data_IF_413815516355
#
_entry.id   IF_413815516355
#
_cell.length_a   1.000
_cell.length_b   1.000
_cell.length_c   1.000
_cell.angle_alpha   90.00
_cell.angle_beta   90.00
_cell.angle_gamma   90.00
#
_symmetry.space_group_name_H-M   'P 1'
#
loop_
_entity.id
_entity.type
_entity.pdbx_description
1 polymer ?
#
# COMPACT_ATOMS: atom_id res chain seq x y z
N UNK A 1 -30.47 27.90 -28.87
CA UNK A 1 -28.89 27.60 -29.20
C UNK A 1 -27.82 27.18 -28.32
N UNK A 2 -26.85 28.16 -27.41
CA UNK A 2 -26.48 28.08 -26.09
C UNK A 2 -26.88 27.09 -24.94
N UNK A 3 -27.47 26.78 -25.13
CA UNK A 3 -28.36 25.71 -23.75
C UNK A 3 -28.09 24.44 -24.18
N UNK A 4 -28.22 23.83 -25.73
CA UNK A 4 -28.72 22.48 -26.42
C UNK A 4 -26.59 22.31 -26.38
N UNK A 5 -25.92 23.51 -26.76
CA UNK A 5 -24.12 23.19 -27.13
C UNK A 5 -23.63 22.58 -25.37
N UNK A 6 -24.07 23.46 -24.75
CA UNK A 6 -23.45 23.31 -22.89
C UNK A 6 -24.12 21.71 -22.49
N UNK A 7 -25.22 21.28 -22.69
CA UNK A 7 -25.71 19.96 -22.89
C UNK A 7 -24.71 18.67 -23.49
N UNK A 8 -24.08 19.35 -24.94
CA UNK A 8 -24.15 17.92 -25.75
C UNK A 8 -22.62 18.02 -24.95
N UNK A 9 -21.52 19.09 -24.68
CA UNK A 9 -20.30 19.19 -24.21
C UNK A 9 -20.35 18.49 -22.59
N UNK A 10 -21.24 18.58 -21.67
CA UNK A 10 -21.52 18.13 -20.92
C UNK A 10 -21.70 16.73 -20.60
N UNK A 11 -22.51 16.25 -21.54
CA UNK A 11 -22.79 14.59 -22.14
C UNK A 11 -21.42 13.92 -22.73
N UNK A 12 -20.83 14.77 -23.40
CA UNK A 12 -19.69 13.83 -24.30
C UNK A 12 -18.81 14.01 -23.51
N UNK A 13 -18.49 15.04 -22.47
CA UNK A 13 -16.90 14.60 -21.13
C UNK A 13 -17.09 13.78 -20.42
N UNK A 14 -18.68 13.47 -19.88
CA UNK A 14 -19.23 12.33 -19.65
C UNK A 14 -18.93 10.93 -20.07
N UNK A 15 -19.23 10.68 -21.46
CA UNK A 15 -19.08 9.80 -21.84
C UNK A 15 -17.88 9.27 -22.34
N UNK A 16 -16.69 10.30 -22.61
CA UNK A 16 -15.33 10.16 -22.59
C UNK A 16 -14.65 9.48 -21.27
N UNK A 17 -14.80 9.98 -20.37
CA UNK A 17 -14.86 9.32 -18.59
C UNK A 17 -15.42 8.11 -18.06
N UNK A 18 -16.37 7.60 -19.36
CA UNK A 18 -16.80 6.39 -18.43
C UNK A 18 -15.99 5.56 -20.09
N UNK A 19 -15.79 6.12 -21.15
CA UNK A 19 -14.76 5.09 -22.45
C UNK A 19 -12.95 4.75 -21.58
N UNK A 20 -13.08 5.63 -21.08
CA UNK A 20 -11.51 5.75 -20.50
C UNK A 20 -11.42 4.84 -19.21
N UNK A 21 -12.66 4.41 -18.74
CA UNK A 21 -12.68 3.88 -17.63
C UNK A 21 -12.70 1.90 -18.29
N UNK A 22 -13.63 2.11 -19.27
CA UNK A 22 -13.72 0.63 -20.01
C UNK A 22 -12.48 0.13 -20.49
N UNK A 23 -11.69 0.82 -21.10
CA UNK A 23 -10.57 0.44 -21.74
C UNK A 23 -9.38 0.01 -20.63
N UNK A 24 -9.41 -0.10 -19.64
CA UNK A 24 -8.64 -0.17 -18.83
C UNK A 24 -7.57 -1.73 -18.69
N UNK A 25 -8.56 -2.62 -18.88
CA UNK A 25 -7.98 -3.93 -18.77
C UNK A 25 -8.25 -4.97 -19.86
N UNK A 26 -7.41 -5.13 -20.46
CA UNK A 26 -7.18 -6.27 -21.88
C UNK A 26 -6.72 -7.66 -21.71
N UNK A 27 -6.60 -7.77 -19.90
CA UNK A 27 -5.67 -8.60 -19.51
C UNK A 27 -6.45 -9.56 -18.91
N UNK A 28 -7.67 -9.86 -17.95
CA UNK A 28 -8.47 -10.69 -18.04
C UNK A 28 -8.90 -10.53 -16.55
N UNK A 29 -8.22 -9.65 -15.77
CA UNK A 29 -8.32 -8.72 -14.68
C UNK A 29 -9.31 -7.68 -14.34
N UNK A 30 -10.52 -7.86 -15.32
CA UNK A 30 -11.22 -6.64 -15.56
C UNK A 30 -12.30 -6.16 -14.22
N UNK A 31 -12.39 -7.62 -13.84
CA UNK A 31 -13.18 -7.97 -12.50
C UNK A 31 -12.54 -7.21 -11.08
N UNK A 32 -10.97 -7.53 -11.15
CA UNK A 32 -10.57 -6.73 -10.20
C UNK A 32 -10.20 -5.59 -10.27
N UNK A 33 -9.63 -5.24 -11.37
CA UNK A 33 -9.85 -3.81 -11.30
C UNK A 33 -11.10 -2.65 -10.83
N UNK A 34 -12.44 -3.33 -11.89
CA UNK A 34 -13.53 -2.72 -11.36
C UNK A 34 -13.83 -2.31 -9.85
N UNK A 35 -13.14 -3.11 -8.15
CA UNK A 35 -13.63 -3.06 -7.13
C UNK A 35 -13.11 -2.07 -7.19
N UNK A 36 -11.97 -0.89 -7.64
CA UNK A 36 -11.66 -0.04 -7.17
C UNK A 36 -12.15 0.84 -7.94
N UNK A 37 -12.25 1.99 -6.80
CA UNK A 37 -12.77 4.23 -7.25
C UNK A 37 -11.11 4.21 -7.68
N UNK A 38 -11.48 5.00 -9.09
CA UNK A 38 -10.61 6.14 -8.98
C UNK A 38 -10.76 7.77 -7.95
N UNK A 39 -9.72 7.95 -7.45
CA UNK A 39 -9.39 8.94 -6.57
C UNK A 39 -8.43 9.60 -6.20
N UNK A 40 -8.69 10.83 -5.62
CA UNK A 40 -7.16 11.75 -5.72
C UNK A 40 -6.95 12.52 -4.31
N UNK A 41 -5.80 12.44 -3.44
CA UNK A 41 -5.78 13.43 -2.57
C UNK A 41 -4.23 14.54 -2.77
N UNK A 42 -4.51 15.68 -2.57
CA UNK A 42 -3.72 16.55 -2.45
C UNK A 42 -3.77 17.49 -1.25
N UNK A 43 -1.84 17.84 -1.20
CA UNK A 43 -1.27 18.50 -0.04
C UNK A 43 -1.23 19.85 -0.74
N UNK A 44 -0.26 20.93 0.02
CA UNK A 44 0.19 21.89 -0.66
C UNK A 44 1.63 21.29 -1.60
N UNK A 45 1.94 20.06 -0.96
CA UNK A 45 3.79 19.53 -2.01
C UNK A 45 3.13 18.87 -2.93
N UNK A 46 1.93 18.00 -3.23
CA UNK A 46 2.13 16.57 -4.13
C UNK A 46 0.57 16.15 -4.18
N UNK A 47 0.03 15.78 -5.19
CA UNK A 47 -0.86 15.48 -5.57
C UNK A 47 -1.06 14.11 -5.66
N UNK A 48 -1.46 12.96 -4.83
CA UNK A 48 -1.63 10.92 -4.93
C UNK A 48 -2.87 10.84 -5.10
N UNK A 49 -3.17 10.97 -7.01
CA UNK A 49 -3.95 9.93 -7.10
C UNK A 49 -3.94 7.99 -6.75
N UNK A 50 -5.16 7.91 -6.23
CA UNK A 50 -5.40 6.71 -5.64
C UNK A 50 -5.98 5.69 -5.71
N UNK A 51 -6.41 4.22 -5.49
CA UNK A 51 -7.32 3.63 -6.26
C UNK A 51 -8.28 2.83 -4.81
N UNK A 52 -9.50 2.87 -4.19
CA UNK A 52 -9.94 2.53 -3.14
C UNK A 52 -10.72 1.79 -3.46
N UNK A 53 -10.40 0.67 -2.80
CA UNK A 53 -11.74 -0.31 -2.69
C UNK A 53 -12.19 -1.02 -1.43
N UNK A 54 -13.77 -1.33 -1.44
CA UNK A 54 -14.35 -1.33 -0.08
C UNK A 54 -15.06 -3.13 0.00
N UNK A 55 -14.02 -3.85 0.43
CA UNK A 55 -13.84 -5.65 0.88
C UNK A 55 -15.19 -5.48 1.67
N UNK A 56 -15.81 -6.89 1.52
CA UNK A 56 -16.47 -7.72 2.89
C UNK A 56 -17.58 -6.76 3.41
N UNK A 57 -18.11 -6.01 2.58
CA UNK A 57 -19.08 -4.91 3.58
C UNK A 57 -20.42 -5.21 4.30
N UNK A 58 -20.82 -7.15 3.77
CA UNK A 58 -21.55 -7.40 4.09
C UNK A 58 -21.47 -7.79 5.74
N UNK A 59 -20.20 -7.92 6.19
CA UNK A 59 -19.34 -8.07 7.48
C UNK A 59 -19.63 -7.57 8.64
N UNK A 60 -20.07 -7.77 10.02
CA UNK A 60 -20.53 -7.39 10.54
C UNK A 60 -18.85 -6.13 11.59
N UNK A 61 -19.05 -5.30 12.42
CA UNK A 61 -18.05 -4.20 12.84
C UNK A 61 -17.27 -3.51 11.80
N UNK A 62 -16.33 -3.08 12.25
CA UNK A 62 -16.13 -1.85 11.51
C UNK A 62 -14.77 -2.17 10.59
N UNK A 63 -14.52 -1.84 9.50
CA UNK A 63 -13.52 -1.64 8.54
C UNK A 63 -12.03 -1.97 8.68
N UNK A 64 -11.47 -2.74 8.45
CA UNK A 64 -9.91 -2.53 8.36
C UNK A 64 -9.01 -1.18 7.26
N UNK A 65 -8.31 -0.47 7.53
CA UNK A 65 -7.61 0.19 6.43
C UNK A 65 -6.20 -0.18 6.16
N UNK A 66 -6.15 -0.59 4.73
CA UNK A 66 -5.38 -1.58 4.25
C UNK A 66 -4.46 -0.97 2.92
N UNK A 67 -3.05 -0.07 3.58
CA UNK A 67 -2.31 0.50 2.76
C UNK A 67 -1.32 -0.20 1.80
N UNK A 68 -1.37 0.21 0.69
CA UNK A 68 -0.34 -0.69 -0.36
C UNK A 68 0.42 0.14 -0.73
N UNK A 69 1.79 0.45 -0.54
CA UNK A 69 3.03 0.88 -1.29
C UNK A 69 3.49 0.05 -3.10
N UNK A 70 3.65 0.93 -3.98
CA UNK A 70 3.87 0.13 -5.08
C UNK A 70 5.20 0.31 -5.10
N UNK A 71 5.75 -0.46 -6.40
CA UNK A 71 7.12 -0.30 -6.45
C UNK A 71 7.87 1.13 -7.31
N UNK A 72 8.96 1.37 -7.45
CA UNK A 72 9.69 1.87 -8.84
C UNK A 72 9.33 2.30 -10.33
N UNK A 73 8.50 0.98 -10.23
CA UNK A 73 8.50 0.65 -12.01
C UNK A 73 7.03 1.30 -12.05
N UNK A 74 6.16 1.48 -10.98
CA UNK A 74 5.07 1.45 -10.93
C UNK A 74 4.38 3.39 -10.41
N UNK A 75 5.24 3.75 -10.61
CA UNK A 75 5.10 5.42 -9.96
C UNK A 75 4.76 6.20 -11.81
N UNK A 76 3.96 7.46 -11.54
CA UNK A 76 3.65 8.24 -12.30
C UNK A 76 1.97 8.82 -11.97
N UNK A 77 0.97 9.11 -13.13
CA UNK A 77 -0.06 9.89 -12.23
C UNK A 77 -1.04 9.36 -13.44
N UNK A 78 -1.45 8.65 -13.99
CA UNK A 78 -1.77 7.58 -14.81
C UNK A 78 -3.46 7.58 -13.64
N UNK A 79 -2.74 7.09 -12.10
CA UNK A 79 -4.03 6.31 -10.84
C UNK A 79 -4.49 5.13 -11.62
N UNK A 80 -3.59 4.65 -12.62
CA UNK A 80 -3.49 3.18 -13.24
C UNK A 80 -2.10 1.87 -12.77
N UNK A 81 -1.24 2.41 -13.15
CA UNK A 81 0.33 1.80 -12.74
C UNK A 81 0.34 0.94 -11.38
N UNK A 82 -0.39 2.05 -10.12
CA UNK A 82 -0.18 0.93 -8.99
C UNK A 82 -0.63 0.14 -8.64
N UNK A 83 -1.67 -0.46 -9.44
CA UNK A 83 -2.37 -1.50 -9.49
C UNK A 83 -2.09 -3.12 -10.33
N UNK A 84 -0.93 -2.80 -10.86
CA UNK A 84 0.03 -3.50 -11.95
C UNK A 84 0.41 -4.47 -10.91
N UNK A 85 1.06 -5.72 -11.38
CA UNK A 85 1.40 -6.87 -10.18
C UNK A 85 0.40 -7.55 -9.27
N UNK A 86 1.04 -8.36 -8.92
CA UNK A 86 0.38 -9.64 -8.17
C UNK A 86 0.14 -9.22 -7.15
N UNK A 87 0.98 -8.62 -6.16
CA UNK A 87 0.94 -8.40 -4.69
C UNK A 87 -0.16 -7.84 -4.04
N UNK A 88 -0.57 -6.54 -4.55
CA UNK A 88 -1.75 -6.60 -4.07
C UNK A 88 -3.23 -7.08 -4.40
N UNK A 89 -3.32 -7.64 -5.39
CA UNK A 89 -4.30 -8.99 -5.61
C UNK A 89 -4.52 -10.30 -4.96
N UNK A 90 -3.29 -10.31 -4.88
CA UNK A 90 -3.16 -11.41 -3.51
C UNK A 90 -3.38 -10.75 -2.23
N UNK A 91 -3.41 -9.64 -1.55
CA UNK A 91 -4.02 -9.10 -0.35
C UNK A 91 -5.48 -9.16 -0.61
N UNK A 92 -6.14 -8.84 -1.83
CA UNK A 92 -7.14 -8.50 -1.72
C UNK A 92 -7.88 -9.77 -1.69
N UNK A 93 -7.51 -10.65 -2.71
CA UNK A 93 -7.89 -12.33 -2.20
C UNK A 93 -7.91 -12.46 -1.32
N UNK A 94 -7.04 -13.05 -0.20
CA UNK A 94 -7.16 -12.73 1.40
C UNK A 94 -7.89 -12.12 2.03
N UNK A 95 -8.02 -10.90 1.92
CA UNK A 95 -9.05 -10.28 2.52
C UNK A 95 -10.38 -10.99 2.09
N UNK A 96 -10.46 -10.86 0.90
CA UNK A 96 -12.42 -11.83 0.57
C UNK A 96 -12.18 -13.23 1.00
N UNK A 97 -11.28 -13.75 1.12
CA UNK A 97 -11.20 -15.16 1.40
C UNK A 97 -11.55 -15.56 3.01
N UNK A 98 -11.08 -14.72 3.46
CA UNK A 98 -11.04 -14.34 4.80
C UNK A 98 -12.08 -13.71 5.63
N UNK A 99 -12.98 -12.95 4.90
CA UNK A 99 -14.30 -12.77 4.97
C UNK A 99 -13.89 -11.08 6.06
N UNK A 100 -12.49 -10.50 5.45
CA UNK A 100 -11.86 -9.13 6.57
C UNK A 100 -12.91 -8.28 5.86
N UNK A 101 -13.29 -7.55 6.60
CA UNK A 101 -14.17 -6.46 6.42
C UNK A 101 -13.44 -5.42 6.21
N UNK A 102 -13.03 -4.06 4.82
CA UNK A 102 -11.78 -3.94 4.98
C UNK A 102 -12.31 -2.47 3.19
N UNK A 103 -11.44 -1.45 3.82
CA UNK A 103 -11.13 0.06 2.67
C UNK A 103 -9.60 -0.65 2.55
N UNK A 104 -9.35 -0.82 1.08
CA UNK A 104 -7.86 -0.69 0.41
C UNK A 104 -7.59 0.19 -0.04
N UNK A 105 -6.34 0.82 0.21
CA UNK A 105 -6.25 1.68 -0.83
C UNK A 105 -5.02 1.68 -1.26
N UNK A 106 -4.76 1.95 -2.21
CA UNK A 106 -3.24 2.04 -3.45
C UNK A 106 -3.01 3.59 -3.99
N UNK A 107 -2.44 4.21 -3.26
CA UNK A 107 -1.72 5.39 -3.43
C UNK A 107 -0.48 5.40 -4.72
N UNK A 108 -0.50 5.85 -5.66
CA UNK A 108 1.04 6.45 -6.57
C UNK A 108 1.44 7.70 -6.43
N UNK A 109 2.97 7.24 -6.25
CA UNK A 109 3.95 8.25 -5.94
C UNK A 109 3.99 8.53 -7.39
N UNK A 110 4.33 9.56 -7.92
CA UNK A 110 4.66 10.46 -9.13
C UNK A 110 5.76 10.07 -9.66
N UNK A 111 6.73 10.51 -10.90
CA UNK A 111 7.78 10.02 -11.29
C UNK A 111 9.11 11.00 -10.83
N UNK A 112 8.48 11.71 -10.28
CA UNK A 112 9.96 12.70 -9.25
C UNK A 112 9.98 12.28 -7.84
N UNK A 113 8.96 11.50 -7.20
CA UNK A 113 9.54 10.76 -5.92
C UNK A 113 9.42 9.62 -5.57
N UNK A 114 9.99 9.30 -4.61
CA UNK A 114 10.14 7.89 -3.51
C UNK A 114 9.13 7.75 -2.73
N UNK A 115 8.84 6.65 -2.04
CA UNK A 115 7.86 7.17 -0.40
C UNK A 115 9.29 6.90 0.31
N UNK A 116 10.61 6.98 0.23
CA UNK A 116 11.53 7.13 1.28
C UNK A 116 12.64 7.92 1.03
N UNK A 117 11.98 9.41 -0.12
CA UNK A 117 12.48 10.48 -0.29
C UNK A 117 13.27 11.06 1.18
N UNK A 118 14.16 11.96 1.33
CA UNK A 118 14.60 12.67 2.33
C UNK A 118 13.88 13.70 2.44
N UNK A 119 12.97 14.45 1.33
CA UNK A 119 12.14 15.52 1.57
C UNK A 119 10.70 14.96 2.65
N UNK A 120 10.54 13.73 2.62
CA UNK A 120 9.48 13.00 2.88
C UNK A 120 8.16 13.54 2.10
N UNK A 121 7.96 14.00 1.16
CA UNK A 121 6.44 14.74 0.79
C UNK A 121 5.82 13.47 0.04
N UNK A 122 6.07 12.73 -0.67
CA UNK A 122 5.14 11.29 -0.32
C UNK A 122 4.70 10.60 0.45
N UNK A 123 5.40 10.71 1.56
CA UNK A 123 5.45 9.36 3.03
C UNK A 123 4.50 10.47 3.72
N UNK A 124 4.57 11.83 3.97
CA UNK A 124 3.67 12.69 4.36
C UNK A 124 2.29 12.90 3.95
N UNK A 125 2.38 13.22 2.44
CA UNK A 125 1.12 12.96 1.68
C UNK A 125 0.45 11.40 1.84
N UNK A 126 0.87 10.28 1.88
CA UNK A 126 0.41 8.97 2.50
C UNK A 126 0.01 9.07 3.81
N UNK A 127 0.38 9.39 5.01
CA UNK A 127 0.32 9.95 6.09
C UNK A 127 -0.92 10.36 6.33
N UNK A 128 -1.10 12.24 5.62
CA UNK A 128 -2.26 12.70 5.56
C UNK A 128 -3.18 12.08 5.15
N UNK A 129 -3.61 11.59 3.87
CA UNK A 129 -4.45 10.67 3.46
C UNK A 129 -5.07 9.24 4.33
N UNK A 130 -4.41 8.87 5.17
CA UNK A 130 -4.18 7.95 5.83
C UNK A 130 -5.27 8.22 7.20
N UNK A 131 -4.70 9.52 7.62
CA UNK A 131 -5.80 10.73 8.22
C UNK A 131 -6.87 10.76 8.14
N UNK A 132 -6.84 11.46 6.83
CA UNK A 132 -8.28 12.39 6.47
C UNK A 132 -9.04 10.93 6.25
N UNK A 133 -8.91 9.76 5.71
CA UNK A 133 -9.77 8.65 5.73
C UNK A 133 -10.17 8.23 6.84
N UNK A 134 -9.36 7.74 7.51
CA UNK A 134 -10.13 7.71 9.29
C UNK A 134 -11.30 8.61 10.26
N UNK A 135 -10.68 10.03 10.04
CA UNK A 135 -11.17 11.07 9.72
C UNK A 135 -12.80 11.10 9.07
N UNK A 136 -12.72 11.03 8.52
CA UNK A 136 -13.75 11.28 7.01
C UNK A 136 -15.12 10.08 7.25
N UNK A 137 -14.76 8.40 7.72
CA UNK A 137 -15.29 7.79 7.72
C UNK A 137 -15.12 6.49 8.50
N UNK A 138 -16.39 6.71 9.45
CA UNK A 138 -16.73 6.82 11.04
C UNK A 138 -16.80 4.98 11.20
N UNK A 139 -16.94 4.43 10.09
CA UNK A 139 -16.90 3.00 9.83
C UNK A 139 -15.29 2.79 9.65
N UNK A 140 -14.23 2.94 9.77
CA UNK A 140 -12.72 2.53 9.82
C UNK A 140 -12.22 2.53 11.45
N UNK A 141 -12.16 1.19 11.67
CA UNK A 141 -10.99 1.01 13.17
C UNK A 141 -10.03 1.87 12.69
N UNK A 142 -9.72 2.57 13.67
CA UNK A 142 -8.05 3.22 13.42
C UNK A 142 -7.54 2.50 14.38
N UNK A 143 -7.70 1.19 15.11
CA UNK A 143 -6.67 0.36 15.92
C UNK A 143 -6.43 -0.87 14.91
N UNK A 144 -6.80 -0.69 13.37
CA UNK A 144 -7.08 -1.95 12.56
C UNK A 144 -6.11 -1.07 11.47
N UNK A 145 -5.39 -0.23 11.25
CA UNK A 145 -4.97 0.32 10.02
C UNK A 145 -3.25 -0.67 9.52
N UNK A 146 -2.97 -1.32 8.70
CA UNK A 146 -1.73 -2.14 8.34
C UNK A 146 -1.31 -1.62 6.80
N UNK A 147 -0.06 -1.74 6.73
CA UNK A 147 0.65 -1.22 5.35
C UNK A 147 1.60 -2.30 4.70
N UNK A 148 1.42 -2.33 3.66
CA UNK A 148 1.41 -3.25 2.74
C UNK A 148 3.04 -2.92 1.35
N UNK A 149 4.15 -3.31 1.33
CA UNK A 149 4.94 -2.45 0.07
C UNK A 149 6.16 -3.76 -0.21
N UNK A 150 6.29 -3.21 -1.52
CA UNK A 150 8.04 -4.36 -2.09
C UNK A 150 8.59 -3.42 -2.71
N UNK A 151 9.82 -3.78 -2.49
CA UNK A 151 11.00 -3.24 -3.16
C UNK A 151 11.16 -1.54 -2.63
N UNK A 152 10.74 -0.44 -3.76
CA UNK A 152 10.60 0.94 -3.35
C UNK A 152 9.69 1.56 -2.62
N UNK A 153 8.07 0.47 -2.55
CA UNK A 153 7.22 0.19 -1.61
C UNK A 153 7.22 -0.16 -0.33
N UNK A 154 8.28 -0.74 -0.48
CA UNK A 154 8.90 -1.81 1.01
C UNK A 154 9.72 -0.46 1.65
N UNK A 155 10.62 -0.30 1.08
CA UNK A 155 11.72 0.92 1.31
C UNK A 155 10.55 2.12 1.56
N UNK A 156 9.34 2.43 1.52
CA UNK A 156 8.34 3.53 2.15
C UNK A 156 7.84 2.94 3.54
N UNK A 157 7.59 1.29 3.39
CA UNK A 157 6.90 0.85 4.39
C UNK A 157 7.82 1.26 5.87
N UNK A 158 9.19 0.55 5.79
CA UNK A 158 10.25 0.85 6.46
C UNK A 158 10.15 2.61 7.02
N UNK A 159 10.32 3.82 5.72
CA UNK A 159 10.05 5.07 5.85
C UNK A 159 8.68 5.31 6.84
N UNK A 160 7.66 5.00 6.57
CA UNK A 160 6.23 5.09 7.21
C UNK A 160 6.09 4.71 8.71
N UNK A 161 6.31 3.42 9.20
CA UNK A 161 6.40 3.07 10.34
C UNK A 161 7.53 3.63 11.06
N UNK A 162 8.47 4.18 10.84
CA UNK A 162 9.78 5.13 11.50
C UNK A 162 9.53 6.72 11.54
N UNK A 163 8.99 7.57 10.83
CA UNK A 163 8.31 8.48 11.30
C UNK A 163 6.97 8.98 11.50
N UNK A 164 5.94 7.46 11.43
CA UNK A 164 4.79 7.71 12.32
C UNK A 164 4.64 6.53 13.11
N UNK A 165 5.15 6.27 14.12
CA UNK A 165 5.25 5.31 15.55
C UNK A 165 3.49 5.70 15.68
N UNK A 166 3.13 4.44 16.22
CA UNK A 166 2.16 3.98 16.33
C UNK A 166 1.07 4.73 15.35
N UNK A 167 0.71 4.68 14.48
CA UNK A 167 -0.27 4.60 13.45
C UNK A 167 -0.51 3.16 12.59
N UNK A 168 0.49 2.31 12.75
CA UNK A 168 -0.27 1.00 12.35
C UNK A 168 -0.25 -0.09 13.06
N UNK A 169 -1.30 -0.96 12.79
CA UNK A 169 -1.75 -2.02 14.16
C UNK A 169 0.02 -3.26 13.65
N UNK A 170 -0.07 -3.28 12.02
CA UNK A 170 1.11 -4.15 11.62
C UNK A 170 1.39 -3.62 10.10
N UNK A 171 3.08 -4.10 10.11
CA UNK A 171 3.58 -3.67 8.70
C UNK A 171 4.10 -4.91 8.02
N UNK A 172 4.09 -4.61 6.89
CA UNK A 172 4.78 -5.70 5.91
C UNK A 172 5.86 -5.01 4.97
N UNK A 173 6.79 -5.42 5.21
CA UNK A 173 7.69 -5.03 3.92
C UNK A 173 8.47 -5.75 2.89
N UNK A 174 8.80 -6.15 1.27
CA UNK A 174 8.95 -7.43 1.07
C UNK A 174 10.30 -6.82 0.03
N UNK A 175 11.64 -7.34 -0.13
CA UNK A 175 12.31 -7.44 -1.09
C UNK A 175 12.95 -5.66 -1.19
N UNK A 176 13.46 -5.21 0.32
CA UNK A 176 13.29 -3.81 0.46
C UNK A 176 14.79 -4.05 2.05
N UNK A 177 14.93 -2.87 2.25
CA UNK A 177 15.56 -2.81 3.48
C UNK A 177 15.61 -1.05 4.18
N UNK A 178 15.35 -1.12 5.45
CA UNK A 178 15.70 0.31 6.00
C UNK A 178 17.08 1.39 5.53
N UNK A 179 16.73 2.14 5.07
CA UNK A 179 17.56 3.34 5.22
C UNK A 179 17.06 5.01 5.88
N UNK A 180 18.03 5.24 6.59
CA UNK A 180 17.54 6.79 7.63
C UNK A 180 16.44 6.41 8.31
N UNK A 181 16.63 5.27 8.87
CA UNK A 181 15.13 5.09 9.77
C UNK A 181 15.40 5.05 11.10
N UNK A 182 14.68 5.14 12.26
CA UNK A 182 15.00 4.89 13.62
C UNK A 182 14.13 3.90 14.34
N UNK A 183 14.90 2.54 14.90
CA UNK A 183 14.45 1.42 15.31
C UNK A 183 13.58 1.23 16.47
N UNK A 184 13.73 2.45 17.46
CA UNK A 184 13.17 3.04 18.45
C UNK A 184 11.76 3.17 18.40
N UNK A 185 11.29 3.41 16.86
CA UNK A 185 10.12 4.35 16.48
C UNK A 185 9.34 3.06 15.88
N UNK A 186 9.96 2.90 15.54
CA UNK A 186 9.54 1.64 14.72
C UNK A 186 9.16 0.14 15.15
N UNK A 187 9.90 -0.42 16.27
CA UNK A 187 9.80 -1.21 17.60
C UNK A 187 8.13 -0.76 18.47
N UNK A 188 7.48 0.46 17.97
CA UNK A 188 5.59 0.42 18.34
C UNK A 188 4.95 -0.13 17.37
N UNK A 189 5.60 -0.90 16.03
CA UNK A 189 4.61 -1.39 15.02
C UNK A 189 4.98 -2.66 14.62
N UNK A 190 4.24 -3.73 15.01
CA UNK A 190 4.59 -5.50 14.82
C UNK A 190 5.21 -4.95 13.31
N UNK A 191 6.36 -5.84 13.05
CA UNK A 191 6.91 -5.90 10.83
C UNK A 191 7.43 -6.88 10.97
N UNK A 192 6.31 -7.46 9.75
CA UNK A 192 6.54 -8.64 8.80
C UNK A 192 7.80 -7.86 7.86
N UNK A 193 9.33 -9.03 7.29
CA UNK A 193 10.14 -8.58 6.71
C UNK A 193 10.54 -9.91 6.04
N UNK A 194 10.23 -9.58 4.57
CA UNK A 194 10.53 -10.92 3.41
C UNK A 194 11.32 -10.23 2.97
N UNK A 195 12.57 -11.46 3.17
CA UNK A 195 14.42 -10.92 1.90
C UNK A 195 14.17 -12.08 1.55
N UNK A 196 14.93 -12.13 -0.07
CA UNK A 196 15.39 -13.02 -0.68
C UNK A 196 16.52 -13.44 -0.15
N UNK A 197 17.28 -14.98 -0.76
CA UNK A 197 18.93 -15.21 -0.13
C UNK A 197 19.66 -14.32 -1.47
N UNK A 198 19.33 -14.79 -2.29
CA UNK A 198 19.51 -14.35 -4.16
C UNK A 198 19.02 -12.92 -4.52
N UNK A 199 18.25 -11.70 -3.70
CA UNK A 199 18.03 -10.51 -3.42
C UNK A 199 19.53 -9.83 -3.82
N UNK A 200 20.01 -9.27 -4.99
CA UNK A 200 20.73 -8.34 -4.88
C UNK A 200 20.90 -6.97 -4.43
N UNK A 201 19.48 -6.72 -4.82
CA UNK A 201 18.84 -5.29 -3.99
C UNK A 201 18.83 -5.09 -2.70
N UNK A 202 18.13 -6.05 -2.38
CA UNK A 202 17.79 -6.11 -0.84
C UNK A 202 18.26 -7.01 -0.04
N UNK A 203 19.49 -7.29 0.09
CA UNK A 203 20.83 -8.43 0.91
C UNK A 203 19.77 -8.38 2.03
N UNK A 204 19.74 -9.92 2.90
CA UNK A 204 19.57 -10.35 4.34
C UNK A 204 20.54 -9.68 4.86
N UNK A 205 21.61 -9.30 4.76
CA UNK A 205 22.58 -8.70 5.76
C UNK A 205 22.29 -6.92 5.89
N UNK A 206 21.73 -6.36 4.84
CA UNK A 206 20.97 -5.71 4.90
C UNK A 206 19.94 -4.67 6.01
N UNK A 207 19.01 -5.99 6.41
CA UNK A 207 18.02 -5.64 7.38
C UNK A 207 18.27 -5.76 8.84
N UNK A 208 19.18 -7.35 8.74
CA UNK A 208 19.56 -8.28 10.23
C UNK A 208 20.38 -6.75 11.26
N UNK A 209 21.01 -5.77 11.00
CA UNK A 209 21.31 -5.01 11.65
C UNK A 209 20.59 -4.21 12.25
N UNK A 210 19.43 -3.67 11.47
CA UNK A 210 18.35 -2.51 11.89
C UNK A 210 16.97 -3.63 12.71
N UNK A 211 17.17 -5.19 12.33
CA UNK A 211 15.85 -5.80 12.85
C UNK A 211 16.55 -5.94 14.49
N UNK A 212 17.74 -6.32 14.82
CA UNK A 212 18.53 -6.78 16.50
C UNK A 212 18.59 -5.42 16.60
N UNK A 213 18.37 -4.26 16.13
CA UNK A 213 17.91 -2.83 17.25
C UNK A 213 16.63 -2.74 17.32
N UNK A 214 15.60 -2.74 16.32
CA UNK A 214 14.07 -2.95 16.79
C UNK A 214 13.89 -3.55 17.71
N UNK A 215 14.42 -4.48 18.42
CA UNK A 215 14.09 -6.31 19.09
C UNK A 215 14.44 -5.51 20.30
N UNK A 216 15.99 -4.93 20.55
CA UNK A 216 16.70 -3.98 21.83
C UNK A 216 15.60 -3.51 22.37
N UNK A 217 14.76 -2.54 21.07
CA UNK A 217 13.76 -1.74 21.65
C UNK A 217 12.30 -2.09 22.36
N UNK A 218 12.21 -3.49 22.15
CA UNK A 218 10.84 -4.61 22.18
C UNK A 218 10.13 -4.82 21.36
N UNK A 219 10.70 -4.66 20.26
CA UNK A 219 10.02 -4.58 18.78
C UNK A 219 9.47 -5.80 18.42
N UNK A 220 8.49 -6.31 18.21
CA UNK A 220 8.23 -7.56 17.38
C UNK A 220 8.26 -7.39 16.25
N UNK A 221 9.49 -8.42 15.03
CA UNK A 221 10.04 -8.57 14.19
C UNK A 221 9.83 -9.91 13.57
N UNK A 222 8.55 -10.30 12.17
CA UNK A 222 8.88 -11.35 12.03
C UNK A 222 9.80 -11.76 11.02
N UNK A 223 10.96 -11.82 10.62
CA UNK A 223 11.80 -11.92 9.88
C UNK A 223 11.45 -13.40 8.91
N UNK A 224 11.34 -13.44 7.97
CA UNK A 224 11.46 -14.41 7.05
C UNK A 224 12.31 -14.21 5.50
N UNK A 225 13.14 -15.38 5.75
CA UNK A 225 14.64 -15.45 4.53
C UNK A 225 14.05 -16.58 3.40
N UNK A 226 13.67 -15.87 2.75
CA UNK A 226 13.10 -17.28 0.99
C UNK A 226 14.54 -17.10 1.08
N UNK A 227 14.38 -18.80 0.70
CA UNK A 227 16.07 -19.53 -0.09
C UNK A 227 15.57 -19.64 -1.23
N UNK A 228 16.62 -18.91 -1.84
CA UNK A 228 16.70 -18.98 -3.44
C UNK A 228 15.92 -17.91 -3.84
N UNK A 229 15.61 -17.48 -3.66
CA UNK A 229 14.59 -16.39 -3.98
C UNK A 229 15.58 -15.59 -4.79
N UNK A 230 15.04 -14.51 -5.47
CA UNK A 230 15.52 -13.19 -6.14
C UNK A 230 15.02 -12.50 -6.01
N UNK A 231 14.99 -10.57 -6.40
CA UNK A 231 14.56 -9.52 -6.37
C UNK A 231 12.81 -9.56 -6.33
N UNK A 232 12.57 -10.55 -8.00
CA UNK A 232 11.51 -10.36 -8.33
C UNK A 232 10.63 -11.29 -7.44
N UNK A 233 10.96 -12.48 -7.41
CA UNK A 233 10.46 -13.68 -6.91
C UNK A 233 9.83 -13.61 -5.46
N UNK A 234 11.02 -12.79 -4.38
CA UNK A 234 10.83 -12.26 -3.48
C UNK A 234 9.76 -10.65 -3.40
N UNK A 235 9.33 -9.94 -4.50
CA UNK A 235 8.38 -9.34 -4.50
C UNK A 235 7.08 -10.19 -4.47
N UNK A 236 7.13 -11.10 -5.31
CA UNK A 236 6.05 -11.93 -6.06
C UNK A 236 5.21 -13.18 -4.44
N UNK A 237 6.13 -13.93 -4.22
CA UNK A 237 6.13 -14.23 -3.08
C UNK A 237 5.86 -14.29 -1.92
N UNK A 238 6.51 -13.01 -1.35
CA UNK A 238 6.10 -12.67 0.38
C UNK A 238 4.88 -12.38 0.74
N UNK A 239 3.34 -12.29 -0.25
CA UNK A 239 2.61 -12.38 0.44
C UNK A 239 1.52 -13.51 0.42
N UNK A 240 2.00 -14.52 1.02
CA UNK A 240 1.72 -15.70 1.29
C UNK A 240 0.52 -15.93 2.12
N UNK A 241 -0.51 -16.73 2.24
CA UNK A 241 -1.43 -16.97 3.30
C UNK A 241 -0.98 -16.68 5.08
N UNK A 242 -0.04 -17.46 4.79
CA UNK A 242 0.54 -17.02 6.20
C UNK A 242 1.34 -16.09 6.49
N UNK A 243 1.80 -15.12 5.75
CA UNK A 243 2.72 -14.21 6.04
C UNK A 243 1.26 -13.00 6.27
N UNK A 244 0.28 -12.81 5.51
CA UNK A 244 -0.96 -12.12 5.36
C UNK A 244 -1.37 -12.24 6.73
N UNK A 245 -1.64 -13.29 7.38
CA UNK A 245 -2.70 -13.86 8.71
C UNK A 245 -1.85 -13.18 10.00
N UNK A 246 -0.31 -13.59 9.83
CA UNK A 246 0.33 -12.95 10.73
C UNK A 246 0.38 -11.99 10.76
N UNK A 247 0.69 -10.31 9.61
CA UNK A 247 0.15 -9.18 9.90
C UNK A 247 -1.18 -8.74 10.32
N UNK A 248 -2.37 -9.71 9.63
CA UNK A 248 -3.58 -9.21 10.42
C UNK A 248 -3.98 -9.75 11.20
N UNK A 249 -3.36 -10.51 12.46
CA UNK A 249 -3.68 -10.84 13.84
C UNK A 249 -3.33 -10.03 14.66
N UNK A 250 -2.77 -9.14 14.22
CA UNK A 250 -2.24 -7.58 15.09
C UNK A 250 -3.03 -6.50 14.70
N UNK A 251 -3.14 -6.19 16.48
CA UNK A 251 -4.51 -5.22 16.54
C UNK A 251 -3.62 -4.04 17.28
N UNK A 252 -4.14 -2.73 17.18
CA UNK A 252 -3.21 -1.95 18.31
C UNK A 252 -4.66 -2.12 19.91
#
# INVERSE_FOLDING_TARGET
>A
MKKILTTIVAIFTTFLSLFSQQNYDTTGNAEYYRKFAFRSFSNENITLPYREARLCQDENGMSALVIFLHSSSHRGDDNKSQMRGTALKTIVNYLESNKIKSVVVAPQCDKNHFWNDSDSKASSAAKQLIDKLIADNTDIDSKRVYIFGYSSGGAGVWRMVSDYPGTFAAAMTAASYPYKVYPKYIAQTPLCVVVGTKDDKAKVSSVKPTIKEIQKYGGTVNLIVEKGSDHLATCINAFSDNNLQWVFNNKK
#
